data_IF_279760679472
#
_entry.id   IF_279760679472
#
_cell.length_a   1.000
_cell.length_b   1.000
_cell.length_c   1.000
_cell.angle_alpha   90.00
_cell.angle_beta   90.00
_cell.angle_gamma   90.00
#
_symmetry.space_group_name_H-M   'P 1'
#
loop_
_entity.id
_entity.type
_entity.pdbx_description
1 polymer ?
#
# COMPACT_ATOMS: atom_id res chain seq x y z
N UNK A 1 -15.73 10.48 -15.32
CA UNK A 1 -16.21 12.13 -13.66
C UNK A 1 -16.29 11.03 -12.54
N UNK A 2 -17.09 10.12 -12.24
CA UNK A 2 -17.44 9.63 -10.97
C UNK A 2 -16.16 9.11 -10.37
N UNK A 3 -14.85 8.53 -11.24
CA UNK A 3 -13.97 7.64 -10.41
C UNK A 3 -12.84 9.18 -10.29
N UNK A 4 -12.77 10.73 -10.71
CA UNK A 4 -12.24 11.91 -10.23
C UNK A 4 -13.12 12.26 -8.92
N UNK A 5 -13.90 12.36 -8.76
CA UNK A 5 -14.80 12.39 -7.40
C UNK A 5 -14.45 11.99 -6.04
N UNK A 6 -13.86 10.92 -6.06
CA UNK A 6 -13.29 10.07 -5.35
C UNK A 6 -11.88 9.85 -5.35
N UNK A 7 -10.94 10.77 -6.47
CA UNK A 7 -9.65 10.16 -6.79
C UNK A 7 -8.66 10.43 -5.49
N UNK A 8 -8.97 11.39 -4.79
CA UNK A 8 -8.33 11.19 -3.01
C UNK A 8 -8.64 10.05 -2.16
N UNK A 9 -10.24 9.66 -2.17
CA UNK A 9 -10.58 8.78 -0.92
C UNK A 9 -10.31 7.21 -1.55
N UNK A 10 -9.89 7.39 -2.80
CA UNK A 10 -9.25 6.03 -3.45
C UNK A 10 -10.11 4.94 -3.43
N UNK A 11 -11.50 5.01 -3.11
CA UNK A 11 -12.51 4.04 -3.14
C UNK A 11 -13.84 4.48 -2.81
N UNK A 12 -15.10 4.06 -3.31
CA UNK A 12 -16.58 4.57 -3.01
C UNK A 12 -17.55 3.14 -2.67
N UNK A 13 -18.66 2.98 -3.06
CA UNK A 13 -19.75 1.93 -2.75
C UNK A 13 -21.00 2.92 -3.76
N UNK A 14 -21.72 1.91 -4.19
CA UNK A 14 -22.95 2.28 -4.94
C UNK A 14 -23.49 0.77 -5.15
N UNK A 15 -24.84 1.01 -4.89
CA UNK A 15 -25.85 0.16 -5.63
C UNK A 15 -26.01 0.58 -6.93
N UNK A 16 -26.59 -0.84 -7.12
CA UNK A 16 -26.86 -1.36 -8.77
C UNK A 16 -27.57 -0.34 -9.20
N UNK A 17 -28.91 0.14 -8.00
CA UNK A 17 -30.12 1.06 -8.64
C UNK A 17 -29.91 2.29 -8.58
N UNK A 18 -28.68 2.79 -7.66
CA UNK A 18 -28.28 4.08 -7.80
C UNK A 18 -27.37 4.48 -9.12
N UNK A 19 -26.95 3.46 -9.23
CA UNK A 19 -25.87 3.64 -10.47
C UNK A 19 -26.97 3.87 -12.25
N UNK A 20 -28.07 2.74 -11.85
CA UNK A 20 -28.71 3.04 -13.14
C UNK A 20 -29.39 4.56 -13.02
N UNK A 21 -29.82 4.43 -12.02
CA UNK A 21 -30.06 6.33 -11.52
C UNK A 21 -28.96 7.13 -11.99
N UNK A 22 -28.21 7.19 -11.42
CA UNK A 22 -26.87 8.36 -11.81
C UNK A 22 -26.71 8.19 -13.63
N UNK A 23 -26.91 7.05 -14.03
CA UNK A 23 -26.56 6.95 -15.67
C UNK A 23 -27.89 7.16 -16.91
N UNK A 24 -28.71 7.05 -15.94
CA UNK A 24 -30.05 7.13 -16.67
C UNK A 24 -30.07 5.94 -17.63
N UNK A 25 -29.95 4.52 -17.02
CA UNK A 25 -30.08 3.67 -17.31
C UNK A 25 -31.02 2.69 -16.28
N UNK A 26 -32.07 3.31 -16.05
CA UNK A 26 -33.41 2.65 -15.61
C UNK A 26 -33.87 1.81 -16.34
N UNK A 27 -34.59 1.83 -18.11
CA UNK A 27 -35.11 1.26 -18.95
C UNK A 27 -33.70 0.42 -19.65
N UNK A 28 -32.70 0.35 -19.10
CA UNK A 28 -31.84 -0.56 -19.93
C UNK A 28 -31.25 -1.32 -19.15
N UNK A 29 -30.41 -2.60 -19.65
CA UNK A 29 -29.65 -3.41 -19.13
C UNK A 29 -30.53 -4.19 -17.86
N UNK A 30 -31.72 -4.35 -18.08
CA UNK A 30 -32.66 -5.24 -16.60
C UNK A 30 -31.83 -6.23 -16.07
N UNK A 31 -31.12 -6.91 -17.04
CA UNK A 31 -30.22 -8.20 -16.45
C UNK A 31 -29.12 -7.60 -15.60
N UNK A 32 -28.85 -8.37 -14.73
CA UNK A 32 -27.69 -7.96 -13.86
C UNK A 32 -26.28 -8.12 -14.18
N UNK A 33 -26.18 -9.59 -15.39
CA UNK A 33 -25.18 -9.89 -16.52
C UNK A 33 -25.05 -9.01 -17.43
N UNK A 34 -25.86 -8.71 -18.15
CA UNK A 34 -25.51 -7.21 -19.20
C UNK A 34 -25.53 -6.07 -18.47
N UNK A 35 -26.17 -5.51 -17.37
CA UNK A 35 -25.55 -4.40 -16.75
C UNK A 35 -23.87 -4.01 -16.31
N UNK A 36 -23.52 -5.38 -15.64
CA UNK A 36 -22.12 -5.66 -15.07
C UNK A 36 -21.34 -5.43 -16.70
N UNK A 37 -21.66 -6.05 -17.91
CA UNK A 37 -20.83 -6.17 -18.91
C UNK A 37 -20.76 -4.61 -19.23
N UNK A 38 -22.21 -4.22 -19.53
CA UNK A 38 -21.89 -3.19 -20.38
C UNK A 38 -21.58 -1.54 -19.54
N UNK A 39 -22.00 -1.27 -18.18
CA UNK A 39 -21.58 -0.54 -17.21
C UNK A 39 -20.74 -0.20 -16.28
N UNK A 40 -19.73 -1.71 -16.51
CA UNK A 40 -18.75 -2.09 -15.32
C UNK A 40 -16.87 -2.52 -16.33
N UNK A 41 -17.56 -3.71 -16.50
CA UNK A 41 -16.80 -4.21 -17.42
C UNK A 41 -16.07 -3.73 -18.61
N UNK A 42 -16.85 -3.31 -19.61
CA UNK A 42 -16.31 -2.53 -20.72
C UNK A 42 -15.67 -1.21 -20.14
N UNK A 43 -16.28 -0.34 -19.55
CA UNK A 43 -15.52 1.17 -19.26
C UNK A 43 -14.72 0.61 -18.12
N UNK A 44 -14.45 -0.17 -17.14
CA UNK A 44 -12.80 -0.31 -17.18
C UNK A 44 -12.12 -0.92 -18.04
N UNK A 45 -12.04 -2.10 -18.60
CA UNK A 45 -11.19 -2.33 -20.03
C UNK A 45 -10.79 -0.69 -20.39
N UNK A 46 -11.88 -0.04 -21.02
CA UNK A 46 -11.43 1.06 -21.98
C UNK A 46 -10.86 2.28 -21.17
N UNK A 47 -11.12 2.79 -19.48
CA UNK A 47 -10.38 3.41 -18.81
C UNK A 47 -9.15 3.04 -18.16
N UNK A 48 -8.50 1.39 -18.21
CA UNK A 48 -7.57 0.83 -17.88
C UNK A 48 -6.35 1.06 -18.84
N UNK A 49 -7.41 0.63 -20.89
CA UNK A 49 -6.36 0.70 -21.91
C UNK A 49 -6.07 2.57 -22.07
N UNK A 50 -6.83 3.74 -21.52
CA UNK A 50 -6.42 4.96 -22.20
C UNK A 50 -5.17 5.17 -20.60
N UNK A 51 -5.58 4.62 -19.65
CA UNK A 51 -4.13 4.49 -18.62
C UNK A 51 -2.89 4.30 -19.49
N UNK A 52 -3.20 2.95 -19.06
CA UNK A 52 -1.68 2.34 -20.35
C UNK A 52 -1.21 3.04 -21.46
N UNK A 53 -2.04 3.82 -21.96
CA UNK A 53 -1.74 4.53 -23.18
C UNK A 53 -1.11 6.05 -22.56
N UNK A 54 -1.72 6.45 -21.34
CA UNK A 54 -1.11 7.65 -20.60
C UNK A 54 -1.64 8.83 -21.40
N UNK A 55 -2.96 8.29 -21.67
CA UNK A 55 -4.14 9.54 -22.11
C UNK A 55 -5.55 9.82 -20.46
N UNK A 56 -5.40 9.09 -20.27
CA UNK A 56 -5.91 8.79 -18.43
C UNK A 56 -4.99 8.77 -17.47
N UNK A 57 -4.87 9.59 -16.23
CA UNK A 57 -4.12 9.28 -15.01
C UNK A 57 -4.85 8.72 -14.42
N UNK A 58 -6.06 8.12 -14.58
CA UNK A 58 -6.70 6.65 -13.06
C UNK A 58 -7.68 5.89 -13.75
N UNK A 59 -7.81 4.42 -13.12
CA UNK A 59 -8.50 3.62 -13.53
C UNK A 59 -8.93 3.51 -12.49
N UNK A 60 -9.89 2.26 -12.90
CA UNK A 60 -11.19 1.84 -11.57
C UNK A 60 -10.29 0.24 -11.47
N UNK A 61 -11.09 -0.41 -10.28
CA UNK A 61 -11.41 -2.28 -10.25
C UNK A 61 -12.52 -2.28 -9.60
N UNK A 62 -13.38 -3.42 -9.66
CA UNK A 62 -14.48 -3.18 -8.92
C UNK A 62 -14.76 -4.79 -8.32
N UNK A 63 -15.29 -4.77 -7.24
CA UNK A 63 -15.83 -6.05 -6.76
C UNK A 63 -17.22 -5.66 -5.95
N UNK A 64 -18.30 -6.95 -6.30
CA UNK A 64 -19.52 -7.37 -5.68
C UNK A 64 -19.06 -6.95 -4.06
N UNK A 65 -20.35 -6.35 -3.39
CA UNK A 65 -20.30 -6.14 -1.68
C UNK A 65 -20.99 -7.01 -0.95
N UNK A 66 -22.35 -6.77 -1.62
CA UNK A 66 -23.59 -7.00 -1.47
C UNK A 66 -24.47 -7.53 -2.55
N UNK A 67 -25.11 -8.55 -1.90
CA UNK A 67 -26.22 -9.45 -2.85
C UNK A 67 -27.55 -9.46 -2.33
N UNK A 68 -28.47 -9.92 -2.96
CA UNK A 68 -29.78 -10.51 -2.72
C UNK A 68 -30.06 -12.03 -3.75
N UNK A 69 -30.30 -13.00 -2.65
CA UNK A 69 -29.93 -14.15 -3.58
C UNK A 69 -28.87 -14.16 -4.27
N UNK A 70 -28.66 -14.77 -5.56
CA UNK A 70 -27.60 -14.26 -6.27
C UNK A 70 -27.37 -13.08 -7.23
N UNK A 71 -28.08 -12.52 -7.07
CA UNK A 71 -28.17 -11.09 -7.53
C UNK A 71 -27.50 -9.55 -6.82
N UNK A 72 -26.07 -9.84 -7.39
CA UNK A 72 -25.78 -8.57 -6.66
C UNK A 72 -26.30 -7.08 -6.60
N UNK A 73 -26.45 -6.67 -5.36
CA UNK A 73 -26.94 -5.38 -5.12
C UNK A 73 -26.28 -4.06 -5.10
N UNK A 74 -25.01 -4.29 -4.32
CA UNK A 74 -24.23 -3.12 -4.34
C UNK A 74 -22.30 -3.67 -4.80
N UNK A 75 -21.76 -3.14 -4.99
CA UNK A 75 -20.22 -2.78 -5.57
C UNK A 75 -19.56 -1.59 -4.65
N UNK A 76 -18.48 -2.18 -4.48
CA UNK A 76 -17.86 -1.81 -3.90
C UNK A 76 -16.55 -1.09 -5.18
N UNK A 77 -16.00 -0.13 -5.30
CA UNK A 77 -15.41 0.32 -6.49
C UNK A 77 -14.01 0.86 -5.63
N UNK A 78 -12.82 0.81 -6.29
CA UNK A 78 -10.89 1.26 -6.44
C UNK A 78 -11.12 1.84 -7.16
N UNK A 79 -10.44 3.12 -6.66
CA UNK A 79 -9.93 4.17 -7.78
C UNK A 79 -8.25 4.40 -7.84
N UNK A 80 -7.55 3.80 -8.54
CA UNK A 80 -6.16 3.77 -8.54
C UNK A 80 -5.80 5.15 -9.60
N UNK A 81 -4.92 5.65 -9.33
CA UNK A 81 -4.21 7.57 -10.04
C UNK A 81 -2.28 6.75 -10.07
N UNK A 82 -1.84 7.78 -11.01
CA UNK A 82 -0.78 7.51 -11.35
C UNK A 82 0.20 8.14 -10.10
N UNK A 83 -0.57 9.07 -9.62
CA UNK A 83 0.26 9.48 -8.18
C UNK A 83 0.37 8.60 -7.20
N UNK A 84 -0.86 7.75 -6.85
CA UNK A 84 -0.56 7.01 -5.70
C UNK A 84 0.06 5.14 -6.02
N UNK A 85 -0.11 5.67 -7.31
CA UNK A 85 0.79 3.97 -7.59
C UNK A 85 2.64 4.27 -7.75
N UNK A 86 2.95 5.20 -7.98
CA UNK A 86 4.04 5.78 -7.90
C UNK A 86 4.29 5.94 -6.23
N UNK A 87 3.66 6.47 -5.29
CA UNK A 87 3.80 7.05 -4.16
C UNK A 87 4.32 5.41 -3.58
N UNK A 88 3.51 4.20 -4.01
CA UNK A 88 3.54 3.20 -3.11
C UNK A 88 4.82 2.80 -3.81
N UNK A 89 5.06 2.67 -4.62
CA UNK A 89 6.61 2.11 -5.29
C UNK A 89 7.49 3.20 -4.72
N UNK A 90 7.58 4.01 -4.67
CA UNK A 90 8.50 4.94 -3.42
C UNK A 90 8.69 4.62 -2.48
N UNK A 91 7.43 3.99 -1.72
CA UNK A 91 7.37 3.87 -0.48
C UNK A 91 8.11 2.31 -0.47
N UNK A 92 7.20 1.39 -1.04
CA UNK A 92 8.36 0.14 -1.81
C UNK A 92 9.50 0.38 -1.33
N UNK A 93 10.36 0.88 -2.46
CA UNK A 93 11.81 1.38 -2.70
C UNK A 93 12.46 1.77 -1.63
N UNK A 94 11.89 2.68 -0.77
CA UNK A 94 12.24 3.31 0.50
C UNK A 94 12.56 1.99 1.80
N UNK A 95 11.27 1.32 1.31
CA UNK A 95 11.31 0.52 2.55
C UNK A 95 12.74 -0.43 2.15
N UNK A 96 12.37 -1.15 0.71
CA UNK A 96 13.63 -1.77 0.62
C UNK A 96 14.95 -1.51 0.96
N UNK A 97 15.29 -0.30 0.83
CA UNK A 97 16.59 0.63 1.02
C UNK A 97 16.98 0.95 2.46
N UNK A 98 15.78 0.82 3.47
CA UNK A 98 15.68 0.87 4.60
C UNK A 98 16.03 -0.31 5.08
N UNK A 99 15.83 -1.29 4.85
CA UNK A 99 15.64 -2.91 5.27
C UNK A 99 17.20 -2.87 5.38
N UNK A 100 18.06 -2.69 3.59
CA UNK A 100 19.28 -2.85 3.10
C UNK A 100 20.45 -1.99 4.40
N UNK A 101 19.78 -1.02 4.71
CA UNK A 101 20.77 -0.11 5.70
C UNK A 101 21.06 -0.64 6.78
N UNK A 102 19.60 -1.32 7.43
CA UNK A 102 19.23 -1.66 8.99
C UNK A 102 20.11 -2.69 8.94
N UNK A 103 20.29 -4.09 8.31
CA UNK A 103 20.86 -5.17 8.12
C UNK A 103 21.98 -5.39 8.10
N UNK A 104 22.62 -4.08 6.86
CA UNK A 104 24.21 -3.66 7.22
C UNK A 104 24.64 -3.01 8.16
N UNK A 105 24.20 -2.38 8.70
CA UNK A 105 23.97 -1.76 10.38
C UNK A 105 24.01 -2.40 11.19
N UNK A 106 23.35 -3.37 11.26
CA UNK A 106 22.97 -4.22 12.28
C UNK A 106 24.34 -5.28 12.36
N UNK A 107 24.55 -6.21 11.18
CA UNK A 107 25.66 -6.71 11.10
C UNK A 107 27.08 -6.58 11.18
N UNK A 108 27.23 -4.93 11.41
CA UNK A 108 28.65 -4.18 11.76
C UNK A 108 28.72 -4.33 13.42
N UNK A 109 27.88 -4.08 14.01
CA UNK A 109 27.18 -3.81 15.69
C UNK A 109 27.78 -5.20 16.26
N UNK A 110 26.38 -5.82 15.56
CA UNK A 110 26.27 -7.47 16.55
C UNK A 110 27.35 -8.43 15.72
N UNK A 111 28.42 -8.21 14.78
CA UNK A 111 29.50 -9.52 14.22
C UNK A 111 29.17 -11.08 14.79
N UNK A 112 29.66 -10.70 15.91
CA UNK A 112 29.25 -11.43 17.11
C UNK A 112 28.03 -12.68 17.27
N UNK A 113 26.65 -11.60 16.93
CA UNK A 113 25.31 -12.01 17.37
C UNK A 113 25.01 -12.27 15.93
N UNK A 114 24.93 -13.38 15.21
CA UNK A 114 24.53 -13.78 14.47
C UNK A 114 23.29 -14.24 14.25
N UNK A 115 22.52 -14.78 15.22
CA UNK A 115 21.16 -14.82 15.75
C UNK A 115 20.47 -13.54 16.29
N UNK A 116 20.69 -12.88 16.30
CA UNK A 116 19.99 -11.24 16.84
C UNK A 116 20.27 -10.35 15.36
N UNK A 117 20.88 -10.36 14.73
CA UNK A 117 21.26 -10.06 13.13
C UNK A 117 19.66 -10.74 12.40
N UNK A 118 19.62 -11.88 12.87
CA UNK A 118 18.92 -12.58 11.61
C UNK A 118 17.43 -12.22 12.42
N UNK A 119 17.44 -12.43 14.02
CA UNK A 119 15.91 -12.08 13.70
C UNK A 119 15.65 -10.18 13.99
N UNK A 120 16.47 -9.70 13.52
CA UNK A 120 16.23 -8.01 13.20
C UNK A 120 15.87 -8.31 11.59
N UNK A 121 16.34 -8.74 11.16
CA UNK A 121 16.36 -8.51 9.63
C UNK A 121 15.31 -9.17 9.12
N UNK A 122 14.95 -10.26 9.77
CA UNK A 122 13.61 -11.08 10.01
C UNK A 122 12.30 -10.41 10.29
N UNK A 123 12.96 -9.87 11.03
CA UNK A 123 11.36 -8.87 11.36
C UNK A 123 11.08 -7.62 10.71
N UNK A 124 11.95 -6.88 10.12
CA UNK A 124 12.04 -5.64 9.18
C UNK A 124 11.96 -5.98 7.50
N UNK A 125 11.70 -7.89 7.63
CA UNK A 125 11.83 -8.23 6.17
C UNK A 125 9.76 -8.69 6.40
N UNK A 126 9.47 -9.14 7.75
CA UNK A 126 8.23 -9.47 7.74
C UNK A 126 6.76 -8.21 7.55
N UNK A 127 7.85 -6.83 8.05
CA UNK A 127 6.56 -5.82 8.27
C UNK A 127 7.67 -4.67 7.87
N UNK A 128 7.64 -4.76 6.57
CA UNK A 128 8.70 -3.91 6.10
C UNK A 128 7.86 -1.87 6.07
N UNK A 129 6.43 -2.01 6.19
CA UNK A 129 5.95 -0.68 6.78
C UNK A 129 6.87 -0.17 8.02
N UNK A 130 7.36 -0.73 8.73
CA UNK A 130 8.03 -0.06 9.91
C UNK A 130 9.86 -0.07 9.95
N UNK A 131 9.86 -0.89 8.74
CA UNK A 131 11.40 -0.43 8.31
C UNK A 131 11.89 1.03 8.31
N UNK A 132 11.31 1.80 7.20
CA UNK A 132 12.15 3.28 7.02
C UNK A 132 11.67 3.81 8.93
N UNK A 133 10.98 3.63 9.28
CA UNK A 133 11.11 4.25 10.98
C UNK A 133 11.99 3.95 12.06
N UNK A 134 12.11 2.51 11.58
CA UNK A 134 13.24 1.92 12.10
C UNK A 134 14.71 2.18 11.98
N UNK A 135 15.08 2.55 10.03
CA UNK A 135 16.22 2.99 9.62
C UNK A 135 16.37 4.70 10.14
N UNK A 136 15.62 5.53 10.21
CA UNK A 136 15.44 6.94 10.79
C UNK A 136 15.83 6.69 12.49
N UNK A 137 15.39 5.88 13.31
CA UNK A 137 15.68 5.83 14.34
C UNK A 137 17.16 5.53 14.85
N UNK A 138 17.66 4.20 13.63
CA UNK A 138 18.90 3.95 14.08
C UNK A 138 19.99 5.20 13.67
N UNK A 139 19.74 5.82 12.43
CA UNK A 139 20.41 6.72 12.03
C UNK A 139 20.52 8.41 13.00
N UNK A 140 19.19 8.54 13.59
CA UNK A 140 19.08 9.79 14.71
C UNK A 140 20.38 9.34 16.02
N UNK A 141 20.31 8.11 16.20
CA UNK A 141 21.29 7.42 17.14
C UNK A 141 22.08 7.57 16.90
N UNK A 142 22.73 7.57 15.77
CA UNK A 142 24.27 7.40 15.09
C UNK A 142 24.46 8.84 15.57
N UNK A 143 23.73 9.82 14.94
CA UNK A 143 23.62 11.45 15.26
C UNK A 143 24.18 11.84 16.29
N UNK A 144 22.96 11.37 16.95
CA UNK A 144 23.03 11.91 18.35
C UNK A 144 24.90 11.10 19.39
N UNK A 145 24.92 9.82 18.80
CA UNK A 145 26.24 9.02 20.00
C UNK A 145 27.24 9.14 19.46
N UNK A 146 27.48 10.18 18.02
CA UNK A 146 28.43 9.64 16.65
C UNK A 146 30.13 9.88 17.77
N UNK A 147 30.41 10.51 18.72
CA UNK A 147 31.23 10.59 19.76
C UNK A 147 32.07 9.58 20.58
N UNK A 148 30.84 8.33 20.79
CA UNK A 148 31.17 7.47 21.59
C UNK A 148 31.47 6.21 20.81
N UNK A 149 32.21 5.35 21.54
CA UNK A 149 32.91 4.40 20.87
C UNK A 149 31.68 3.48 20.56
N UNK A 150 31.73 2.73 18.82
CA UNK A 150 31.58 1.98 18.32
C UNK A 150 30.26 0.74 19.27
N UNK A 151 31.11 0.35 19.88
CA UNK A 151 30.26 -0.44 21.28
C UNK A 151 29.80 -0.14 21.95
N UNK A 152 29.30 0.85 22.50
CA UNK A 152 28.06 1.65 23.30
C UNK A 152 27.38 2.07 22.12
N UNK A 153 27.36 2.45 21.21
CA UNK A 153 26.41 2.66 20.14
C UNK A 153 25.36 1.44 19.67
N UNK A 154 26.19 0.76 19.07
CA UNK A 154 25.72 -1.13 19.38
C UNK A 154 24.87 -1.28 20.49
N UNK A 155 25.25 -0.92 21.61
CA UNK A 155 24.47 -1.42 22.73
C UNK A 155 23.08 -0.34 22.84
N UNK A 156 23.49 1.06 22.62
CA UNK A 156 21.91 1.63 22.82
C UNK A 156 21.29 1.74 21.57
N UNK A 157 21.74 1.47 20.18
CA UNK A 157 20.57 0.33 18.90
C UNK A 157 20.09 -0.68 19.24
N UNK A 158 20.41 -1.56 19.97
CA UNK A 158 19.86 -2.88 20.21
C UNK A 158 18.72 -2.80 21.75
N UNK A 159 19.08 -1.52 22.60
CA UNK A 159 17.95 -1.41 23.52
C UNK A 159 16.89 -0.45 22.76
N UNK A 160 16.99 0.32 21.52
CA UNK A 160 16.00 1.10 21.12
C UNK A 160 15.13 0.27 20.25
N UNK A 161 15.93 -0.89 19.37
CA UNK A 161 15.21 -1.81 18.64
C UNK A 161 13.93 -2.73 19.39
N UNK A 162 14.66 -3.16 20.70
CA UNK A 162 13.33 -3.79 21.58
C UNK A 162 12.79 -2.60 22.36
N UNK A 163 12.89 -1.53 22.91
CA UNK A 163 11.90 -0.96 23.65
C UNK A 163 11.02 -0.08 22.75
N UNK A 164 11.41 0.35 21.42
CA UNK A 164 10.20 1.01 20.09
C UNK A 164 9.71 -0.01 19.56
N UNK A 165 10.43 -0.93 19.18
CA UNK A 165 9.98 -2.14 18.16
C UNK A 165 9.64 -3.47 18.36
N UNK A 166 9.90 -3.58 19.62
CA UNK A 166 10.07 -5.00 20.04
C UNK A 166 10.99 -6.38 19.52
N UNK A 167 12.17 -6.22 19.11
CA UNK A 167 12.96 -6.54 18.63
C UNK A 167 13.85 -7.05 19.31
N UNK A 168 14.15 -8.22 20.21
CA UNK A 168 14.97 -8.94 20.86
C UNK A 168 15.90 -9.58 20.25
#
# INVERSE_FOLDING_TARGET
ELCCQYRNAGFFFYTVEKLREMFMLEKKYKRGCDFKRRVLDDPQKELRELYNAGQCDLYFEFEPKSYKGKEVTEYKFYVYTRQTEQQKLLEYESAKQAIIYITTTISRFSKSDKGYVKRVVNAVQLHPEIAVQVAQKIQKKFEQYIDKPAKQIGAIIRVCLMEDFGIE
#
